data_IF_229548227419
#
_entry.id   IF_229548227419
#
_cell.length_a   1.000
_cell.length_b   1.000
_cell.length_c   1.000
_cell.angle_alpha   90.00
_cell.angle_beta   90.00
_cell.angle_gamma   90.00
#
_symmetry.space_group_name_H-M   'P 1'
#
loop_
_entity.id
_entity.type
_entity.pdbx_description
1 polymer ?
#
# COMPACT_ATOMS: atom_id res chain seq x y z
N UNK A 1 9.57 4.61 20.94
CA UNK A 1 8.99 3.65 19.21
C UNK A 1 9.03 5.28 18.48
N UNK A 2 8.89 6.62 18.73
CA UNK A 2 9.26 7.33 17.93
C UNK A 2 10.38 8.11 17.42
N UNK A 3 11.49 7.48 18.03
CA UNK A 3 12.84 7.48 17.97
C UNK A 3 13.32 6.75 16.56
N UNK A 4 13.04 5.85 16.97
CA UNK A 4 13.20 5.03 16.03
C UNK A 4 12.65 5.00 14.87
N UNK A 5 11.27 6.03 14.72
CA UNK A 5 10.32 6.16 13.29
C UNK A 5 11.58 7.56 13.03
N UNK A 6 11.93 8.26 13.71
CA UNK A 6 12.37 9.33 13.22
C UNK A 6 14.15 9.25 12.78
N UNK A 7 14.68 7.98 12.96
CA UNK A 7 15.83 7.37 12.38
C UNK A 7 15.55 6.91 11.32
N UNK A 8 14.92 5.71 11.29
CA UNK A 8 14.24 5.02 10.23
C UNK A 8 14.23 6.15 8.49
N UNK A 9 13.42 7.30 9.22
CA UNK A 9 12.87 8.43 8.02
C UNK A 9 14.32 8.74 7.89
N UNK A 10 15.30 9.05 8.68
CA UNK A 10 16.42 10.13 8.24
C UNK A 10 17.07 8.93 7.10
N UNK A 11 17.40 7.85 7.23
CA UNK A 11 18.11 6.90 7.11
C UNK A 11 17.18 6.47 5.30
N UNK A 12 16.31 6.99 5.80
CA UNK A 12 15.31 6.32 3.74
C UNK A 12 15.28 7.72 3.57
N UNK A 13 15.45 9.16 3.78
CA UNK A 13 16.22 10.13 2.85
C UNK A 13 17.40 10.56 2.35
N UNK A 14 18.27 9.63 3.32
CA UNK A 14 19.94 9.76 2.88
C UNK A 14 19.94 8.78 1.75
N UNK A 15 19.14 7.64 1.78
CA UNK A 15 19.00 6.33 0.95
C UNK A 15 18.71 6.71 -0.47
N UNK A 16 17.62 7.62 -0.14
CA UNK A 16 16.95 8.30 -1.66
C UNK A 16 17.50 9.43 -2.06
N UNK A 17 18.06 10.24 -1.30
CA UNK A 17 18.53 11.06 -2.27
C UNK A 17 20.10 10.79 -2.30
N UNK A 18 20.73 9.70 -2.63
CA UNK A 18 21.94 8.66 -2.64
C UNK A 18 21.93 8.58 -4.02
N UNK A 19 20.40 7.94 -4.62
CA UNK A 19 20.92 7.28 -5.17
C UNK A 19 20.61 8.02 -7.06
N UNK A 20 21.33 9.28 -6.93
CA UNK A 20 21.32 10.38 -8.29
C UNK A 20 20.97 10.08 -9.06
N UNK A 21 19.55 9.48 -9.61
CA UNK A 21 19.17 9.25 -10.62
C UNK A 21 17.59 10.21 -11.01
N UNK A 22 17.48 11.00 -11.21
CA UNK A 22 15.78 11.87 -11.95
C UNK A 22 14.85 11.50 -11.34
N UNK A 23 14.43 12.51 -10.80
CA UNK A 23 13.21 13.10 -9.63
C UNK A 23 11.42 12.10 -10.46
N UNK A 24 11.54 10.80 -10.68
CA UNK A 24 10.54 10.28 -10.92
C UNK A 24 9.32 10.76 -9.76
N UNK A 25 7.92 10.55 -10.35
CA UNK A 25 7.22 10.87 -9.22
C UNK A 25 7.01 9.84 -8.29
N UNK A 26 7.16 8.55 -8.42
CA UNK A 26 7.72 7.22 -7.46
C UNK A 26 8.58 8.34 -6.15
N UNK A 27 9.69 8.43 -6.57
CA UNK A 27 10.95 8.96 -6.08
C UNK A 27 10.50 10.00 -5.06
N UNK A 28 10.15 11.04 -5.91
CA UNK A 28 9.48 12.36 -5.14
C UNK A 28 8.26 11.90 -4.33
N UNK A 29 7.65 11.05 -4.58
CA UNK A 29 6.25 10.63 -3.38
C UNK A 29 6.51 9.74 -2.49
N UNK A 30 7.70 8.96 -2.58
CA UNK A 30 8.66 8.34 -1.67
C UNK A 30 9.16 9.19 -0.47
N UNK A 31 9.95 10.29 -1.06
CA UNK A 31 11.01 11.37 -0.28
C UNK A 31 9.85 12.53 0.62
N UNK A 32 8.94 12.50 -0.37
CA UNK A 32 8.10 13.10 0.59
C UNK A 32 7.06 12.58 1.69
N UNK A 33 6.93 11.50 1.95
CA UNK A 33 6.11 10.93 2.38
C UNK A 33 7.32 10.11 3.70
N UNK A 34 8.53 9.85 3.63
CA UNK A 34 9.55 9.87 4.75
C UNK A 34 9.91 11.14 4.95
N UNK A 35 9.82 12.47 4.54
CA UNK A 35 10.11 13.54 5.39
C UNK A 35 9.14 13.92 5.88
N UNK A 36 7.94 13.68 5.53
CA UNK A 36 6.84 13.72 6.71
C UNK A 36 6.94 13.09 7.76
N UNK A 37 7.94 12.43 8.21
CA UNK A 37 8.05 12.01 9.35
C UNK A 37 9.52 12.83 10.25
N UNK A 38 9.64 13.58 9.53
CA UNK A 38 10.80 14.64 10.55
C UNK A 38 10.20 15.79 10.02
N UNK A 39 9.15 16.05 9.96
CA UNK A 39 8.78 17.86 9.53
C UNK A 39 8.95 18.76 10.86
N UNK A 40 8.92 18.16 11.91
CA UNK A 40 9.48 19.45 12.77
C UNK A 40 10.93 19.60 12.22
N UNK A 41 11.33 19.40 12.20
CA UNK A 41 13.40 19.92 11.88
C UNK A 41 12.81 20.65 10.60
N UNK A 42 13.28 22.09 10.42
CA UNK A 42 13.39 22.94 9.54
C UNK A 42 14.00 22.75 8.08
N UNK A 43 15.15 22.26 8.32
CA UNK A 43 16.41 21.52 7.33
C UNK A 43 15.35 20.44 6.17
N UNK A 44 14.43 19.83 6.66
CA UNK A 44 13.24 18.57 6.37
C UNK A 44 12.23 19.25 5.82
N UNK A 45 11.70 19.89 6.55
CA UNK A 45 10.16 21.01 5.89
C UNK A 45 10.80 21.74 4.88
N UNK A 46 12.41 22.49 4.12
CA UNK A 46 12.22 23.44 3.47
C UNK A 46 12.63 21.73 2.01
N UNK A 47 13.18 20.99 2.28
CA UNK A 47 13.39 19.89 1.40
C UNK A 47 12.26 19.40 1.05
N UNK A 48 11.04 19.16 1.62
CA UNK A 48 9.92 18.96 2.04
C UNK A 48 9.03 19.56 0.34
N UNK A 49 9.33 21.26 1.25
CA UNK A 49 8.61 22.33 0.42
C UNK A 49 8.81 22.23 -1.41
N UNK A 50 10.63 22.17 -1.33
CA UNK A 50 11.67 22.44 -2.54
C UNK A 50 10.91 20.86 -3.44
N UNK A 51 10.63 19.72 -3.26
CA UNK A 51 11.03 18.34 -3.21
C UNK A 51 9.26 18.83 -4.15
N UNK A 52 8.17 19.41 -3.06
CA UNK A 52 6.49 19.56 -3.35
C UNK A 52 6.26 20.11 -4.83
N UNK A 53 7.14 21.55 -5.29
CA UNK A 53 7.09 22.23 -6.10
C UNK A 53 7.55 21.87 -6.98
N UNK A 54 8.78 21.69 -6.84
CA UNK A 54 9.70 21.12 -8.21
C UNK A 54 8.77 19.66 -8.38
N UNK A 55 8.10 19.06 -8.27
CA UNK A 55 7.58 17.54 -8.68
C UNK A 55 6.16 18.32 -9.80
N UNK A 56 6.46 18.40 -10.76
CA UNK A 56 5.57 18.41 -11.88
C UNK A 56 5.99 17.09 -12.77
N UNK A 57 5.09 16.30 -13.15
CA UNK A 57 5.31 15.23 -13.82
C UNK A 57 4.04 14.55 -14.56
N UNK A 58 3.91 14.36 -15.61
CA UNK A 58 3.28 13.80 -16.50
C UNK A 58 2.21 12.51 -15.93
N UNK A 59 1.00 12.40 -16.35
CA UNK A 59 0.32 11.43 -15.29
C UNK A 59 0.42 9.82 -15.88
N UNK A 60 1.66 9.61 -17.07
CA UNK A 60 1.75 8.38 -17.40
C UNK A 60 2.05 7.04 -17.18
N UNK A 61 3.19 7.58 -15.65
CA UNK A 61 2.65 5.98 -15.16
C UNK A 61 2.06 6.27 -13.97
N UNK A 62 0.81 5.31 -13.74
CA UNK A 62 0.24 5.27 -12.56
C UNK A 62 0.30 4.82 -11.14
N UNK A 63 1.38 4.12 -10.63
CA UNK A 63 2.18 4.14 -9.94
C UNK A 63 2.94 5.12 -9.18
N UNK A 64 3.65 5.59 -9.90
CA UNK A 64 4.30 6.88 -9.89
C UNK A 64 3.27 8.05 -9.24
N UNK A 65 2.18 8.25 -9.81
CA UNK A 65 1.37 9.40 -9.68
C UNK A 65 1.05 9.19 -8.34
N UNK A 66 0.49 7.35 -8.24
CA UNK A 66 -0.15 7.42 -6.82
C UNK A 66 0.76 7.43 -5.54
N UNK A 67 1.84 7.05 -5.41
CA UNK A 67 3.23 7.40 -4.59
C UNK A 67 3.30 8.65 -4.58
N UNK A 68 3.05 9.90 -5.60
CA UNK A 68 3.56 11.08 -5.16
C UNK A 68 2.54 11.62 -4.44
N UNK A 69 1.18 11.06 -4.81
CA UNK A 69 -0.04 11.52 -4.18
C UNK A 69 -0.03 11.35 -2.52
N UNK A 70 0.27 10.09 -2.25
CA UNK A 70 0.87 9.21 -1.04
C UNK A 70 2.12 10.28 -0.45
N UNK A 71 2.49 10.79 -0.82
CA UNK A 71 3.48 11.41 -0.26
C UNK A 71 3.05 13.11 0.23
N UNK A 72 2.44 14.10 -1.09
CA UNK A 72 2.35 15.12 -0.77
C UNK A 72 0.86 14.77 -0.17
N UNK A 73 -0.01 14.14 0.11
CA UNK A 73 -0.88 14.21 1.35
C UNK A 73 -0.42 13.89 2.60
N UNK A 74 1.00 13.49 3.10
CA UNK A 74 1.94 13.21 4.19
C UNK A 74 1.85 14.87 5.14
N UNK A 75 2.25 15.21 3.26
CA UNK A 75 3.14 16.63 3.95
C UNK A 75 2.00 17.71 3.93
N UNK A 76 0.64 17.72 3.76
CA UNK A 76 -0.52 18.38 3.93
C UNK A 76 -0.94 19.25 2.51
N UNK A 77 -0.41 18.59 1.08
CA UNK A 77 -0.92 19.41 -0.15
C UNK A 77 -1.86 18.52 -0.46
N UNK A 78 -2.99 18.52 0.03
CA UNK A 78 -4.84 17.50 -0.16
C UNK A 78 -5.09 17.73 -0.71
N UNK A 79 -5.20 19.05 -1.62
CA UNK A 79 -5.34 19.35 -3.44
C UNK A 79 -4.95 18.59 -4.21
N UNK A 80 -3.79 18.79 -4.25
CA UNK A 80 -2.45 18.13 -5.71
C UNK A 80 -3.04 16.76 -5.25
N UNK A 81 -3.06 16.00 -3.83
CA UNK A 81 -3.05 14.97 -3.54
C UNK A 81 -3.99 14.19 -4.35
N UNK A 82 -5.71 15.12 -4.09
CA UNK A 82 -6.71 14.65 -4.50
C UNK A 82 -6.74 14.41 -6.08
N UNK A 83 -6.42 15.38 -6.48
CA UNK A 83 -6.09 15.32 -8.29
C UNK A 83 -5.44 14.22 -8.69
N UNK A 84 -4.27 14.01 -7.97
CA UNK A 84 -3.36 13.03 -8.54
C UNK A 84 -4.18 11.32 -8.65
N UNK A 85 -4.70 11.53 -7.15
CA UNK A 85 -5.81 9.64 -7.05
C UNK A 85 -7.34 9.92 -7.31
N UNK A 86 -7.00 10.54 -8.47
CA UNK A 86 -8.62 10.65 -9.06
C UNK A 86 -8.06 10.62 -10.68
N UNK A 87 -7.53 11.64 -10.72
CA UNK A 87 -7.08 11.04 -12.75
C UNK A 87 -5.92 9.83 -12.93
N UNK A 88 -5.20 9.38 -11.54
CA UNK A 88 -4.92 7.75 -11.23
C UNK A 88 -6.00 7.32 -11.55
N UNK A 89 -6.92 6.98 -10.65
CA UNK A 89 -7.85 6.15 -10.95
C UNK A 89 -8.62 6.43 -12.66
N UNK A 90 -8.85 7.20 -12.80
CA UNK A 90 -9.53 7.90 -14.14
C UNK A 90 -8.46 6.90 -15.21
N UNK A 91 -6.98 6.85 -15.08
CA UNK A 91 -6.25 5.88 -15.79
C UNK A 91 -6.08 4.41 -16.00
N UNK A 92 -6.16 4.22 -14.14
CA UNK A 92 -6.53 2.55 -14.30
C UNK A 92 -8.04 2.12 -14.91
N UNK A 93 -9.12 3.04 -15.75
CA UNK A 93 -10.29 2.57 -16.31
C UNK A 93 -9.71 2.88 -17.43
N UNK A 94 -9.06 3.20 -18.51
CA UNK A 94 -8.84 3.57 -19.61
C UNK A 94 -8.59 1.93 -20.57
N UNK A 95 -9.43 2.11 -21.53
CA UNK A 95 -9.16 0.61 -22.23
C UNK A 95 -7.57 0.17 -22.59
N UNK A 96 -7.13 1.36 -22.82
CA UNK A 96 -5.40 1.73 -23.65
C UNK A 96 -4.18 1.58 -21.98
N UNK A 97 -4.64 1.29 -20.47
CA UNK A 97 -4.05 1.49 -19.88
C UNK A 97 -3.12 -0.14 -20.08
N UNK A 98 -1.94 0.47 -19.63
CA UNK A 98 -0.80 -1.00 -19.37
C UNK A 98 -0.23 -0.87 -18.16
N UNK A 99 -0.40 -1.56 -16.95
CA UNK A 99 -0.20 -1.44 -15.52
C UNK A 99 1.48 -2.45 -16.04
N UNK A 100 1.96 -2.10 -14.68
CA UNK A 100 3.47 -2.72 -14.29
C UNK A 100 2.71 -4.36 -13.73
N UNK A 101 3.95 -5.42 -14.07
CA UNK A 101 3.78 -6.68 -13.86
C UNK A 101 4.67 -6.45 -12.42
N UNK A 102 4.50 -7.44 -11.52
CA UNK A 102 5.47 -7.48 -10.25
C UNK A 102 6.63 -7.78 -11.00
N UNK A 103 7.30 -9.00 -12.28
CA UNK A 103 8.16 -9.70 -12.96
C UNK A 103 8.92 -8.85 -13.90
N UNK A 104 7.90 -7.84 -14.22
CA UNK A 104 8.43 -7.70 -15.72
C UNK A 104 7.86 -8.01 -17.05
N UNK A 105 7.03 -9.10 -16.40
CA UNK A 105 6.32 -9.73 -18.00
C UNK A 105 4.99 -8.65 -18.44
N UNK A 106 4.76 -8.65 -19.82
CA UNK A 106 4.39 -7.85 -20.26
C UNK A 106 2.60 -7.70 -19.57
N UNK A 107 2.01 -6.78 -19.57
CA UNK A 107 0.64 -6.86 -19.14
C UNK A 107 -0.47 -6.72 -20.39
N UNK A 108 -1.14 -7.26 -20.07
CA UNK A 108 -2.35 -7.31 -21.36
C UNK A 108 -2.60 -6.25 -21.13
N UNK A 109 -2.92 -5.07 -22.60
CA UNK A 109 -3.85 -3.39 -22.44
C UNK A 109 -4.78 -4.03 -21.92
N UNK A 110 -5.36 -3.10 -21.49
CA UNK A 110 -6.44 -2.80 -20.14
C UNK A 110 -6.91 -4.02 -18.98
N UNK A 111 -5.28 -4.27 -18.59
CA UNK A 111 -5.71 -5.16 -17.20
C UNK A 111 -6.02 -4.34 -16.29
N UNK A 112 -6.42 -4.68 -15.29
CA UNK A 112 -6.63 -3.89 -14.21
C UNK A 112 -5.70 -4.56 -12.99
N UNK A 113 -4.18 -3.66 -12.13
CA UNK A 113 -3.76 -4.49 -11.61
C UNK A 113 -4.06 -4.41 -9.75
N UNK A 114 -3.73 -4.86 -9.49
CA UNK A 114 -4.46 -5.18 -8.00
C UNK A 114 -3.45 -3.67 -6.60
N UNK A 115 -2.33 -3.45 -7.16
CA UNK A 115 -1.01 -2.59 -6.20
C UNK A 115 -2.00 -1.48 -6.53
N UNK A 116 -2.60 -1.18 -7.91
CA UNK A 116 -2.90 0.52 -8.46
C UNK A 116 -4.35 0.65 -7.51
N UNK A 117 -5.20 -0.42 -7.38
CA UNK A 117 -6.47 -0.11 -6.83
C UNK A 117 -6.03 -0.10 -4.93
N UNK A 118 -4.84 -1.34 -4.39
CA UNK A 118 -4.88 -1.58 -3.44
C UNK A 118 -4.35 0.45 -3.14
N UNK A 119 -3.26 1.41 -3.77
CA UNK A 119 -2.69 2.22 -3.62
C UNK A 119 -3.74 3.84 -4.12
N UNK A 120 -4.73 3.31 -4.48
CA UNK A 120 -5.67 4.27 -4.79
C UNK A 120 -6.73 4.33 -3.62
N UNK A 121 -6.91 3.07 -2.74
CA UNK A 121 -7.64 2.35 -1.55
C UNK A 121 -6.84 3.46 -0.38
N UNK A 122 -5.49 3.05 -0.77
CA UNK A 122 -4.70 3.86 0.93
C UNK A 122 -4.76 5.19 0.64
N UNK A 123 -4.25 5.70 -0.75
CA UNK A 123 -4.20 7.11 -0.36
C UNK A 123 -5.67 8.27 -0.38
N UNK A 124 -6.48 7.39 -0.87
CA UNK A 124 -8.03 7.45 -0.47
C UNK A 124 -8.80 8.32 0.74
N UNK A 125 -8.38 6.70 1.35
CA UNK A 125 -8.70 6.43 2.88
C UNK A 125 -7.57 7.34 3.91
N UNK A 126 -6.44 7.56 3.21
CA UNK A 126 -5.55 8.89 4.14
C UNK A 126 -6.24 10.16 3.85
N UNK A 127 -6.61 10.64 2.59
CA UNK A 127 -6.93 11.62 2.41
C UNK A 127 -8.67 11.99 3.35
N UNK A 128 -9.13 11.38 3.13
CA UNK A 128 -10.43 11.12 3.81
C UNK A 128 -10.27 10.95 5.54
N UNK A 129 -9.36 10.56 5.97
CA UNK A 129 -8.85 10.97 7.17
C UNK A 129 -9.14 11.99 7.88
N UNK A 130 -8.48 13.03 6.90
CA UNK A 130 -8.41 14.98 6.92
C UNK A 130 -9.46 15.62 6.66
N UNK A 131 -10.01 14.93 5.58
CA UNK A 131 -11.38 15.88 5.48
C UNK A 131 -12.19 15.27 4.50
N UNK A 132 -13.60 15.16 4.85
CA UNK A 132 -14.22 14.30 3.50
C UNK A 132 -14.61 15.11 2.11
N UNK A 133 -14.65 14.19 1.63
CA UNK A 133 -14.94 14.57 0.51
C UNK A 133 -15.54 13.52 -0.74
N UNK A 134 -16.87 13.70 -1.21
CA UNK A 134 -17.50 12.70 -1.84
C UNK A 134 -16.94 11.70 -3.21
N UNK A 135 -16.11 12.82 -3.96
CA UNK A 135 -15.50 12.18 -5.30
C UNK A 135 -14.42 11.32 -4.42
N UNK A 136 -13.77 11.30 -3.29
CA UNK A 136 -12.85 10.55 -3.27
C UNK A 136 -13.68 9.46 -2.45
N UNK A 137 -14.63 9.30 -1.51
CA UNK A 137 -15.35 8.52 -1.16
C UNK A 137 -16.29 7.72 -2.22
N UNK A 138 -16.27 7.88 -3.77
CA UNK A 138 -16.64 7.04 -4.53
C UNK A 138 -15.36 6.16 -4.91
N UNK A 139 -14.41 6.46 -5.23
CA UNK A 139 -13.10 6.38 -5.32
C UNK A 139 -13.06 5.24 -4.82
N UNK A 140 -12.93 5.79 -3.26
CA UNK A 140 -12.22 4.65 -2.28
C UNK A 140 -13.61 3.45 -2.18
N UNK A 141 -15.05 3.57 -2.43
CA UNK A 141 -16.23 2.35 -2.84
C UNK A 141 -15.64 1.71 -3.78
N UNK A 142 -15.49 2.13 -5.06
CA UNK A 142 -15.13 1.54 -6.14
C UNK A 142 -13.77 0.94 -6.28
N UNK A 143 -12.53 0.91 -5.29
CA UNK A 143 -11.58 0.50 -4.77
C UNK A 143 -11.57 -1.14 -4.61
N UNK A 144 -12.40 -0.82 -3.16
CA UNK A 144 -13.20 -1.91 -2.00
C UNK A 144 -13.80 -2.99 -3.18
N UNK A 145 -14.53 -2.32 -4.24
CA UNK A 145 -15.70 -3.19 -4.88
C UNK A 145 -14.25 -4.10 -5.99
N UNK A 146 -13.73 -3.49 -6.43
CA UNK A 146 -12.64 -3.61 -7.31
C UNK A 146 -11.96 -4.76 -6.90
N UNK A 147 -11.48 -4.57 -5.38
CA UNK A 147 -10.43 -5.71 -5.10
C UNK A 147 -11.85 -6.67 -4.57
N UNK A 148 -12.65 -6.49 -4.03
CA UNK A 148 -13.58 -7.61 -3.60
C UNK A 148 -13.82 -8.64 -4.21
N UNK A 149 -14.47 -8.18 -5.38
CA UNK A 149 -15.73 -8.72 -6.72
C UNK A 149 -14.64 -9.02 -7.58
N UNK A 150 -13.50 -8.63 -7.78
CA UNK A 150 -12.81 -9.15 -9.38
C UNK A 150 -11.65 -9.61 -8.69
N UNK A 151 -10.72 -9.36 -8.18
CA UNK A 151 -9.73 -9.38 -7.95
C UNK A 151 -9.12 -10.62 -6.70
N UNK A 152 -10.51 -10.87 -6.13
CA UNK A 152 -10.78 -11.72 -4.92
C UNK A 152 -11.12 -13.26 -5.78
N UNK A 153 -10.02 -14.17 -5.65
CA UNK A 153 -10.48 -15.73 -6.45
C UNK A 153 -10.56 -16.77 -5.57
N UNK A 154 -12.09 -16.94 -5.11
CA UNK A 154 -12.44 -18.26 -4.06
C UNK A 154 -11.64 -19.40 -3.92
N UNK A 155 -12.01 -19.35 -5.17
CA UNK A 155 -11.01 -21.49 -5.06
C UNK A 155 -9.76 -21.14 -5.20
N UNK A 156 -8.43 -20.41 -5.27
CA UNK A 156 -7.16 -19.73 -4.87
C UNK A 156 -7.38 -19.31 -3.41
N UNK A 157 -8.20 -18.79 -3.06
CA UNK A 157 -8.03 -18.48 -1.37
C UNK A 157 -7.34 -17.29 -1.75
N UNK A 158 -7.49 -16.20 -2.59
CA UNK A 158 -5.89 -15.42 -2.28
C UNK A 158 -6.86 -14.42 -3.58
N UNK A 159 -6.54 -13.21 -3.87
CA UNK A 159 -6.36 -11.72 -4.09
C UNK A 159 -5.22 -12.10 -5.26
N UNK A 160 -5.91 -11.69 -6.96
CA UNK A 160 -5.50 -12.27 -8.41
C UNK A 160 -4.40 -10.59 -8.24
N UNK A 161 -3.45 -11.14 -9.16
CA UNK A 161 -2.77 -9.39 -8.88
C UNK A 161 -3.35 -8.92 -10.32
N UNK A 162 -4.18 -9.47 -10.99
CA UNK A 162 -4.40 -8.42 -12.59
C UNK A 162 -6.01 -9.88 -12.95
N UNK A 163 -6.51 -8.28 -13.27
CA UNK A 163 -7.86 -8.76 -14.01
C UNK A 163 -8.06 -7.81 -15.34
N UNK A 164 -8.84 -8.73 -16.41
CA UNK A 164 -9.27 -8.06 -17.33
C UNK A 164 -9.75 -6.69 -17.43
N UNK A 165 -9.84 -6.00 -18.57
CA UNK A 165 -10.17 -4.40 -18.19
C UNK A 165 -12.21 -4.53 -18.29
N UNK A 166 -12.81 -5.69 -18.38
CA UNK A 166 -14.03 -5.92 -18.30
C UNK A 166 -14.18 -6.69 -16.72
N UNK A 167 -13.62 -6.83 -16.42
CA UNK A 167 -13.47 -7.13 -14.86
C UNK A 167 -13.87 -8.91 -15.04
N UNK A 168 -13.84 -9.35 -16.11
CA UNK A 168 -13.24 -11.17 -15.90
C UNK A 168 -12.17 -11.01 -16.08
N UNK A 169 -11.62 -12.49 -15.20
CA UNK A 169 -10.39 -13.26 -15.17
C UNK A 169 -9.68 -13.46 -16.33
N UNK A 170 -8.63 -13.43 -16.12
CA UNK A 170 -7.98 -14.37 -17.60
C UNK A 170 -7.77 -15.64 -17.50
N UNK A 171 -7.99 -16.25 -18.45
CA UNK A 171 -7.83 -17.73 -19.14
C UNK A 171 -6.31 -18.45 -18.27
N UNK A 172 -5.64 -17.50 -18.67
CA UNK A 172 -3.68 -17.76 -19.03
C UNK A 172 -3.04 -17.56 -17.52
N UNK A 173 -1.67 -17.25 -17.54
CA UNK A 173 -0.58 -16.97 -16.46
C UNK A 173 -1.33 -16.29 -15.32
N UNK A 174 -2.19 -14.72 -15.51
CA UNK A 174 -3.03 -13.54 -14.90
C UNK A 174 -4.08 -14.18 -14.62
N UNK A 175 -4.40 -15.20 -14.46
CA UNK A 175 -5.49 -15.85 -13.85
C UNK A 175 -5.22 -16.71 -12.77
N UNK A 176 -4.25 -16.75 -12.67
CA UNK A 176 -3.75 -17.46 -11.08
C UNK A 176 -2.54 -16.69 -10.48
N UNK A 177 -2.07 -15.92 -11.26
CA UNK A 177 -0.77 -15.07 -10.49
C UNK A 177 -1.23 -14.16 -9.60
N UNK A 178 -0.67 -14.66 -8.09
CA UNK A 178 -0.90 -14.23 -6.81
C UNK A 178 0.32 -13.57 -6.71
N UNK A 179 0.55 -12.00 -5.98
CA UNK A 179 1.56 -11.22 -5.41
C UNK A 179 1.47 -10.92 -3.98
N UNK A 180 2.34 -11.68 -3.27
CA UNK A 180 2.26 -12.04 -1.81
C UNK A 180 2.03 -9.99 -1.70
N UNK A 181 2.96 -8.95 -2.12
CA UNK A 181 3.26 -7.74 -2.07
C UNK A 181 1.87 -6.88 -1.88
N UNK A 182 1.34 -7.02 -3.80
CA UNK A 182 0.11 -6.36 -4.08
C UNK A 182 -0.95 -7.06 -2.93
N UNK A 183 -1.17 -8.23 -2.52
CA UNK A 183 -2.45 -8.74 -1.74
C UNK A 183 -2.02 -8.32 -0.56
N UNK A 184 -1.14 -8.31 0.34
CA UNK A 184 -1.03 -7.83 1.30
C UNK A 184 -1.22 -6.19 1.55
N UNK A 185 -1.05 -5.17 0.42
CA UNK A 185 -1.22 -4.28 0.29
C UNK A 185 -2.32 -3.41 0.27
N UNK A 186 -3.51 -4.56 -0.45
CA UNK A 186 -5.00 -4.40 -0.83
C UNK A 186 -5.37 -4.84 0.34
N UNK A 187 -4.74 -6.14 1.09
CA UNK A 187 -6.15 -6.43 2.29
C UNK A 187 -5.79 -5.38 3.26
N UNK A 188 -4.61 -4.82 3.59
CA UNK A 188 -4.36 -3.86 4.58
C UNK A 188 -4.92 -2.56 4.29
N UNK A 189 -5.08 -1.98 2.74
CA UNK A 189 -5.79 -0.62 2.83
C UNK A 189 -7.11 -0.62 2.87
N UNK A 190 -7.63 -2.20 2.65
CA UNK A 190 -9.47 -2.26 2.87
C UNK A 190 -9.47 -2.33 4.37
N UNK A 191 -8.41 -2.91 5.16
CA UNK A 191 -8.24 -2.84 6.73
C UNK A 191 -8.50 -1.53 7.43
N UNK A 192 -7.92 -0.80 6.66
CA UNK A 192 -7.72 1.07 6.81
C UNK A 192 -8.79 1.48 6.78
N UNK A 193 -9.40 1.24 5.35
CA UNK A 193 -10.89 1.59 5.35
C UNK A 193 -12.15 1.26 5.97
N UNK A 194 -12.06 0.26 6.16
CA UNK A 194 -13.04 -0.61 6.86
C UNK A 194 -13.11 0.03 8.61
N UNK A 195 -11.52 0.02 9.03
CA UNK A 195 -11.84 0.97 10.63
C UNK A 195 -12.52 2.11 10.28
N UNK A 196 -11.88 3.11 9.26
CA UNK A 196 -12.42 4.66 8.72
C UNK A 196 -13.62 4.61 9.09
N UNK A 197 -14.26 3.59 8.60
CA UNK A 197 -15.83 3.64 8.26
C UNK A 197 -16.25 2.79 9.15
N UNK A 198 -15.56 2.36 10.53
CA UNK A 198 -16.54 1.68 11.44
C UNK A 198 -17.14 0.51 10.69
N UNK A 199 -16.91 -0.05 9.35
CA UNK A 199 -17.22 -1.50 9.03
C UNK A 199 -17.36 -2.63 9.11
N UNK A 200 -17.91 -2.95 10.29
CA UNK A 200 -17.74 -4.23 11.45
C UNK A 200 -17.40 -5.54 10.31
N UNK A 201 -18.42 -5.74 8.95
CA UNK A 201 -18.63 -6.97 8.74
C UNK A 201 -17.42 -6.83 7.69
N UNK A 202 -16.99 -6.23 6.80
CA UNK A 202 -15.67 -5.43 5.85
C UNK A 202 -14.65 -5.93 6.56
N UNK A 203 -14.57 -5.46 7.49
CA UNK A 203 -13.07 -5.67 8.55
C UNK A 203 -13.06 -7.46 8.78
N UNK A 204 -14.31 -7.99 9.47
CA UNK A 204 -14.01 -9.57 9.40
C UNK A 204 -14.11 -9.75 8.57
N UNK A 205 -14.64 -9.95 6.74
CA UNK A 205 -14.04 -10.83 5.45
C UNK A 205 -12.85 -10.52 5.33
N UNK A 206 -12.39 -9.36 5.37
CA UNK A 206 -10.97 -8.71 4.91
C UNK A 206 -9.83 -9.52 5.78
N UNK A 207 -10.14 -10.05 7.27
CA UNK A 207 -9.34 -10.55 8.06
C UNK A 207 -9.08 -11.48 7.84
N UNK A 208 -10.37 -12.74 7.22
CA UNK A 208 -10.21 -13.91 7.32
C UNK A 208 -9.43 -14.28 5.55
N UNK A 209 -9.76 -13.24 4.70
CA UNK A 209 -8.51 -13.27 3.42
C UNK A 209 -7.47 -12.88 3.95
N UNK A 210 -6.99 -12.32 4.65
CA UNK A 210 -5.55 -11.91 5.13
C UNK A 210 -5.03 -13.30 5.58
N UNK A 211 -5.60 -13.81 7.01
CA UNK A 211 -5.21 -14.60 7.69
C UNK A 211 -4.97 -16.29 6.45
N UNK A 212 -6.06 -16.21 5.88
CA UNK A 212 -5.81 -17.23 4.20
C UNK A 212 -4.83 -16.74 3.11
N UNK A 213 -4.09 -15.73 3.04
CA UNK A 213 -3.48 -15.31 2.65
C UNK A 213 -2.20 -15.23 3.04
N UNK A 214 -1.98 -15.23 4.26
CA UNK A 214 -0.64 -15.32 5.42
C UNK A 214 -0.06 -16.84 5.16
N UNK A 215 -1.66 -17.50 5.30
CA UNK A 215 -0.93 -19.20 5.85
C UNK A 215 -0.89 -19.62 4.45
N UNK A 216 -1.54 -19.31 3.04
CA UNK A 216 -0.93 -20.23 2.25
C UNK A 216 0.42 -19.68 1.74
N UNK A 217 0.55 -18.54 1.58
CA UNK A 217 1.90 -17.90 1.51
C UNK A 217 3.38 -18.06 2.11
N UNK A 218 3.24 -18.74 3.51
CA UNK A 218 4.19 -19.08 4.37
C UNK A 218 4.43 -20.21 3.62
N UNK A 219 6.02 -20.49 3.81
CA UNK A 219 6.54 -21.65 3.55
C UNK A 219 6.96 -22.53 5.25
N UNK A 220 6.54 -23.28 5.22
CA UNK A 220 6.49 -24.12 5.96
C UNK A 220 8.08 -25.03 6.72
N UNK A 221 8.70 -24.92 5.45
CA UNK A 221 10.17 -25.86 5.56
C UNK A 221 10.92 -24.66 5.88
N UNK A 222 11.07 -23.67 5.40
CA UNK A 222 12.26 -22.51 5.60
C UNK A 222 11.46 -21.44 6.52
N UNK A 223 10.09 -21.45 6.76
CA UNK A 223 9.46 -19.98 7.07
C UNK A 223 9.80 -18.96 6.22
N UNK A 224 8.88 -17.51 6.57
CA UNK A 224 8.99 -16.52 5.94
C UNK A 224 7.44 -16.21 5.21
N UNK A 225 7.32 -15.72 4.70
CA UNK A 225 6.09 -15.50 3.23
C UNK A 225 6.90 -15.65 2.27
N UNK A 226 6.26 -16.33 1.20
CA UNK A 226 7.12 -16.76 -0.16
C UNK A 226 6.48 -15.44 -1.01
N UNK A 227 7.48 -15.62 -1.86
CA UNK A 227 7.47 -14.57 -3.01
C UNK A 227 7.82 -15.35 -3.89
N UNK A 228 7.68 -14.53 -5.48
CA UNK A 228 7.63 -15.23 -6.36
C UNK A 228 9.24 -14.10 -6.78
N UNK A 229 9.03 -13.35 -6.88
CA UNK A 229 11.02 -13.03 -6.94
C UNK A 229 11.57 -11.29 -6.93
N UNK A 230 10.91 -10.76 -5.58
CA UNK A 230 11.59 -9.65 -4.74
C UNK A 230 12.77 -9.69 -3.40
N UNK A 231 13.53 -8.94 -3.14
CA UNK A 231 14.07 -8.59 -1.94
C UNK A 231 13.44 -9.46 -0.92
N UNK A 232 13.93 -10.81 -0.03
CA UNK A 232 12.81 -11.29 1.13
C UNK A 232 12.61 -10.28 2.35
N UNK A 233 13.49 -9.39 2.33
CA UNK A 233 13.02 -8.20 3.44
C UNK A 233 11.65 -7.63 3.20
N UNK A 234 11.40 -7.29 1.99
CA UNK A 234 10.45 -6.12 1.86
C UNK A 234 9.25 -6.97 1.54
N UNK A 235 8.73 -8.32 1.17
CA UNK A 235 7.23 -8.78 1.71
C UNK A 235 7.28 -9.10 3.06
N UNK A 236 8.10 -9.57 3.68
CA UNK A 236 7.72 -9.70 5.41
C UNK A 236 7.76 -8.15 5.93
N UNK A 237 8.61 -7.30 5.20
CA UNK A 237 7.77 -5.79 5.98
C UNK A 237 6.49 -5.70 5.78
N UNK A 238 5.93 -5.69 4.50
CA UNK A 238 4.15 -5.73 4.11
C UNK A 238 3.54 -6.36 4.91
N UNK A 239 3.83 -7.88 5.25
CA UNK A 239 3.27 -8.52 5.96
C UNK A 239 3.10 -8.67 7.26
N UNK A 240 4.50 -8.29 8.32
CA UNK A 240 4.16 -7.63 9.52
C UNK A 240 3.26 -6.33 9.66
N UNK A 241 3.30 -5.23 8.77
CA UNK A 241 2.54 -3.89 8.42
C UNK A 241 1.03 -4.39 8.39
N UNK A 242 0.86 -5.21 7.88
CA UNK A 242 -0.97 -6.20 7.37
C UNK A 242 -1.00 -6.84 8.70
N UNK A 243 -0.16 -7.58 9.49
CA UNK A 243 -0.43 -8.58 10.57
C UNK A 243 -0.55 -7.71 11.88
N UNK A 244 0.14 -6.20 11.70
CA UNK A 244 -0.23 -5.43 12.50
C UNK A 244 -1.40 -4.70 12.66
N UNK A 245 -1.72 -4.30 11.12
CA UNK A 245 -3.04 -3.76 11.49
C UNK A 245 -4.17 -4.12 11.52
N UNK A 246 -4.29 -6.48 10.90
CA UNK A 246 -4.94 -6.77 11.49
C UNK A 246 -5.43 -6.78 13.18
N UNK A 247 -4.38 -7.04 14.04
CA UNK A 247 -4.07 -7.11 15.04
C UNK A 247 -5.04 -6.01 15.99
N UNK A 248 -4.48 -4.71 15.44
CA UNK A 248 -4.71 -3.51 15.97
C UNK A 248 -6.74 -3.23 15.65
N UNK A 249 -6.60 -3.80 14.84
CA UNK A 249 -8.78 -3.97 14.14
C UNK A 249 -9.23 -4.74 14.85
N UNK A 250 -8.98 -6.24 14.95
CA UNK A 250 -9.35 -7.55 15.57
C UNK A 250 -8.69 -7.73 16.50
N UNK A 251 -7.93 -7.77 17.11
CA UNK A 251 -7.20 -8.48 18.73
C UNK A 251 -6.90 -10.06 18.06
N UNK A 252 -6.99 -10.57 19.07
CA UNK A 252 -6.63 -12.10 19.17
C UNK A 252 -5.48 -12.69 18.78
N UNK A 253 -5.13 -13.96 19.68
CA UNK A 253 -4.71 -15.11 20.12
C UNK A 253 -3.45 -15.38 18.21
N UNK A 254 -4.56 -15.81 16.65
CA UNK A 254 -4.15 -15.97 15.70
C UNK A 254 -3.06 -14.75 15.52
N UNK A 255 -3.57 -13.45 15.57
CA UNK A 255 -3.20 -12.33 14.89
C UNK A 255 -1.48 -12.35 16.14
N UNK A 256 -2.02 -12.13 16.78
CA UNK A 256 -0.42 -11.72 17.87
C UNK A 256 0.30 -12.66 17.60
N UNK A 257 0.26 -13.94 17.82
CA UNK A 257 0.76 -15.40 17.08
C UNK A 257 1.70 -15.13 15.73
N UNK A 258 1.13 -14.99 14.65
CA UNK A 258 1.48 -14.62 13.16
C UNK A 258 2.59 -13.63 13.09
N UNK A 259 1.67 -12.62 13.71
CA UNK A 259 2.42 -11.13 14.17
C UNK A 259 4.10 -11.09 14.98
N UNK A 260 4.14 -12.04 15.58
CA UNK A 260 5.27 -12.63 15.92
C UNK A 260 6.06 -13.40 15.26
N UNK A 261 5.89 -13.96 14.99
CA UNK A 261 6.29 -15.72 13.68
C UNK A 261 7.01 -14.75 12.46
N UNK A 262 6.12 -14.16 11.90
CA UNK A 262 6.74 -13.12 10.39
C UNK A 262 7.54 -12.26 11.00
N UNK A 263 7.72 -11.87 11.94
CA UNK A 263 8.60 -10.42 12.83
C UNK A 263 9.93 -11.31 12.98
N UNK A 264 9.77 -12.58 14.03
CA UNK A 264 10.91 -12.96 14.66
C UNK A 264 11.42 -13.60 12.66
N UNK A 265 10.94 -13.94 11.93
CA UNK A 265 11.57 -14.63 10.57
C UNK A 265 12.63 -13.08 10.11
N UNK A 266 11.62 -12.04 9.92
CA UNK A 266 11.85 -10.25 9.39
C UNK A 266 13.21 -10.22 10.11
N UNK A 267 13.41 -10.09 11.26
CA UNK A 267 14.72 -9.87 11.81
C UNK A 267 16.15 -10.13 11.05
N UNK A 268 16.16 -11.37 10.38
CA UNK A 268 16.75 -12.16 9.91
C UNK A 268 17.13 -11.70 8.11
N UNK A 269 16.23 -10.77 8.03
CA UNK A 269 16.49 -10.19 6.21
C UNK A 269 16.39 -8.75 6.36
N UNK A 270 17.71 -8.50 5.93
CA UNK A 270 17.85 -6.36 5.84
C UNK A 270 16.85 -6.38 4.90
N UNK A 271 16.21 -5.28 5.48
CA UNK A 271 14.30 -4.37 4.79
C UNK A 271 15.47 -3.14 4.45
N UNK A 272 14.95 -2.50 3.25
CA UNK A 272 15.30 -1.39 2.98
C UNK A 272 14.52 -0.33 4.00
N UNK A 273 15.40 0.94 3.92
CA UNK A 273 15.07 2.25 4.91
C UNK A 273 13.83 2.55 4.56
N UNK A 274 13.40 2.82 3.58
CA UNK A 274 11.81 3.42 3.13
C UNK A 274 10.63 1.92 3.92
N UNK A 275 11.18 0.69 3.69
CA UNK A 275 9.86 -0.93 4.08
C UNK A 275 9.92 -0.62 5.74
N UNK A 276 11.31 -0.54 6.47
CA UNK A 276 11.20 -0.44 7.81
C UNK A 276 10.77 0.68 8.62
N UNK A 277 10.93 2.03 7.77
CA UNK A 277 9.87 3.02 8.17
C UNK A 277 8.67 2.96 7.78
N UNK A 278 7.80 2.43 6.48
CA UNK A 278 6.63 1.84 6.46
C UNK A 278 5.95 1.27 7.73
N UNK A 279 6.74 0.14 7.80
CA UNK A 279 6.55 -0.91 8.80
C UNK A 279 6.16 -0.08 9.94
N UNK A 280 7.19 0.61 11.02
CA UNK A 280 7.49 1.28 11.81
C UNK A 280 6.19 2.37 12.44
N UNK A 281 5.56 3.06 11.47
CA UNK A 281 4.61 4.15 11.20
C UNK A 281 3.46 3.42 11.06
N UNK A 282 3.45 1.68 11.02
CA UNK A 282 2.08 1.06 10.42
C UNK A 282 2.08 0.92 11.78
N UNK A 283 3.16 -0.18 12.56
CA UNK A 283 2.78 -0.38 13.81
C UNK A 283 2.63 0.75 15.20
N UNK A 284 2.79 1.95 14.87
CA UNK A 284 2.36 3.12 15.94
C UNK A 284 1.10 3.49 15.62
N UNK A 285 0.10 3.75 14.65
CA UNK A 285 -0.88 4.42 14.37
C UNK A 285 -2.12 3.51 15.36
N UNK A 286 -2.30 4.26 16.76
CA UNK A 286 -3.47 4.27 17.41
C UNK A 286 -4.59 3.85 16.74
N UNK A 287 -5.68 3.14 16.89
CA UNK A 287 -6.90 2.87 16.49
C UNK A 287 -7.92 3.99 17.20
N UNK A 288 -8.18 4.86 16.17
CA UNK A 288 -8.97 6.33 17.08
C UNK A 288 -9.84 5.95 17.77
N UNK A 289 -9.66 5.82 18.81
CA UNK A 289 -10.76 5.71 20.04
C UNK A 289 -12.06 6.38 19.31
N UNK A 290 -12.99 5.85 18.99
CA UNK A 290 -14.48 6.64 19.01
C UNK A 290 -14.73 8.22 18.48
N UNK A 291 -15.33 7.43 16.93
CA UNK A 291 -16.33 8.86 16.36
C UNK A 291 -17.84 7.99 17.29
N UNK A 292 -18.05 7.79 18.16
CA UNK A 292 -19.32 7.81 18.66
C UNK A 292 -20.04 9.25 17.90
N UNK A 293 -20.76 8.58 16.91
CA UNK A 293 -22.43 9.47 16.56
C UNK A 293 -23.13 10.04 17.41
#
# INVERSE_FOLDING_TARGET
MTERITEAAAKSVEALLADDAGTSALRDGQLLWSLSHLWDQPRYRRLAEEVAEGSERDGTVVGGSLALAEGLAACGYWERARMLVLQSLARCDAADYVGESPEGQPMPKGARCLDDWAQVLSVCTHLLHVRADRELQIAAARAVAAILNYHYHPDLGGVLFAVRGDFFHFDEYWGTCVSSEAALAALTAMLDEAGRRGETHLRALVGRYLRQHVEAAWNPATGGIRREYSRPGAVQAAAVGALATLHRYQGGDWEAEWLERVRDYQRNYPTDPLAELRYLVRCTREPKKNLTL
#
